data_IF_377829899345
#
_entry.id   IF_377829899345
#
_cell.length_a   1.000
_cell.length_b   1.000
_cell.length_c   1.000
_cell.angle_alpha   90.00
_cell.angle_beta   90.00
_cell.angle_gamma   90.00
#
_symmetry.space_group_name_H-M   'P 1'
#
loop_
_entity.id
_entity.type
_entity.pdbx_description
1 polymer ?
#
# COMPACT_ATOMS: atom_id res chain seq x y z
N UNK A 1 23.17 -13.48 -6.13
CA UNK A 1 23.01 -11.96 -4.87
C UNK A 1 21.71 -11.82 -4.82
N UNK A 2 21.75 -11.65 -3.14
CA UNK A 2 20.89 -11.79 -2.24
C UNK A 2 20.02 -10.04 -2.49
N UNK A 3 18.52 -10.45 -2.55
CA UNK A 3 17.49 -9.61 -2.68
C UNK A 3 17.53 -8.63 -1.56
N UNK A 4 17.14 -7.54 -1.12
CA UNK A 4 17.39 -6.57 -0.04
C UNK A 4 15.62 -6.48 0.51
N UNK A 5 15.72 -6.09 1.35
CA UNK A 5 14.07 -6.11 2.06
C UNK A 5 13.03 -4.95 1.64
N UNK A 6 13.93 -4.09 0.79
CA UNK A 6 13.21 -3.24 -0.12
C UNK A 6 12.69 -3.75 -0.96
N UNK A 7 13.16 -4.81 -1.86
CA UNK A 7 12.79 -5.04 -2.79
C UNK A 7 11.78 -6.40 -2.49
N UNK A 8 11.68 -6.96 -1.19
CA UNK A 8 10.79 -7.80 -0.84
C UNK A 8 9.23 -7.00 -0.13
N UNK A 9 9.81 -5.91 0.21
CA UNK A 9 8.80 -5.17 0.51
C UNK A 9 8.17 -4.35 -0.91
N UNK A 10 8.48 -4.46 -2.08
CA UNK A 10 8.36 -3.60 -3.22
C UNK A 10 7.20 -4.57 -3.93
N UNK A 11 7.14 -6.04 -3.49
CA UNK A 11 6.15 -6.66 -4.24
C UNK A 11 5.05 -6.73 -4.16
N UNK A 12 4.39 -5.93 -3.61
CA UNK A 12 2.97 -5.57 -3.56
C UNK A 12 2.74 -4.32 -4.14
N UNK A 13 3.91 -3.37 -4.74
CA UNK A 13 3.54 -2.55 -5.75
C UNK A 13 3.46 -3.27 -7.32
N UNK A 14 4.46 -4.51 -7.29
CA UNK A 14 4.36 -4.78 -8.58
C UNK A 14 3.06 -5.40 -8.72
N UNK A 15 2.63 -6.37 -8.03
CA UNK A 15 0.87 -6.47 -7.94
C UNK A 15 -0.25 -5.68 -8.54
N UNK A 16 0.15 -4.27 -7.52
CA UNK A 16 -0.95 -3.46 -7.50
C UNK A 16 -0.70 -2.57 -9.05
N UNK A 17 0.20 -2.74 -9.82
CA UNK A 17 0.91 -1.97 -11.26
C UNK A 17 0.36 -3.10 -12.02
N UNK A 18 -0.12 -4.65 -12.03
CA UNK A 18 -0.64 -5.54 -12.34
C UNK A 18 -2.31 -5.36 -12.84
N UNK A 19 -2.80 -4.79 -11.54
CA UNK A 19 -4.32 -4.88 -11.06
C UNK A 19 -4.76 -3.60 -12.10
N UNK A 20 -3.76 -2.63 -12.07
CA UNK A 20 -3.99 -1.25 -12.63
C UNK A 20 -3.98 -1.11 -13.80
N UNK A 21 -2.88 -1.64 -14.50
CA UNK A 21 -3.36 -2.10 -16.04
C UNK A 21 -3.73 -2.76 -16.35
N UNK A 22 -4.67 -3.88 -15.68
CA UNK A 22 -5.58 -4.88 -16.35
C UNK A 22 -6.74 -3.93 -15.97
N UNK A 23 -7.22 -3.05 -15.03
CA UNK A 23 -8.42 -2.35 -14.61
C UNK A 23 -8.48 -1.62 -16.15
N UNK A 24 -7.35 -1.02 -16.78
CA UNK A 24 -7.38 -0.06 -18.07
C UNK A 24 -7.92 1.49 -17.60
N UNK A 25 -8.43 1.53 -16.55
CA UNK A 25 -9.39 3.14 -16.21
C UNK A 25 -8.11 4.11 -15.79
N UNK A 26 -8.52 5.18 -16.00
CA UNK A 26 -8.26 6.89 -15.66
C UNK A 26 -7.58 7.21 -13.79
N UNK A 27 -6.40 6.22 -13.21
CA UNK A 27 -6.22 6.84 -11.92
C UNK A 27 -6.82 7.80 -11.01
N UNK A 28 -6.96 9.31 -11.84
CA UNK A 28 -7.43 10.47 -11.93
C UNK A 28 -8.95 10.33 -11.64
N UNK A 29 -9.96 9.29 -12.49
CA UNK A 29 -11.10 9.15 -12.05
C UNK A 29 -11.27 8.78 -10.50
N UNK A 30 -10.41 8.39 -10.22
CA UNK A 30 -10.40 7.43 -8.92
C UNK A 30 -10.84 8.47 -7.24
N UNK A 31 -10.46 9.56 -8.02
CA UNK A 31 -10.92 10.83 -6.81
C UNK A 31 -12.20 10.52 -6.30
N UNK A 32 -12.95 10.09 -7.13
CA UNK A 32 -14.39 10.36 -7.00
C UNK A 32 -15.03 8.87 -6.41
N UNK A 33 -14.27 7.77 -6.15
CA UNK A 33 -14.68 6.67 -5.82
C UNK A 33 -15.32 6.55 -4.54
N UNK A 34 -16.07 5.99 -4.69
CA UNK A 34 -17.01 5.65 -3.38
C UNK A 34 -16.64 4.73 -1.92
N UNK A 35 -15.74 5.24 -1.03
CA UNK A 35 -14.40 4.51 -0.43
C UNK A 35 -15.70 4.07 0.76
N UNK A 36 -16.99 4.52 0.73
CA UNK A 36 -17.99 3.31 1.80
C UNK A 36 -18.22 2.13 1.38
N UNK A 37 -18.31 2.32 -0.14
CA UNK A 37 -18.25 0.59 -0.44
C UNK A 37 -17.34 -0.47 0.44
N UNK A 38 -16.49 -0.06 0.71
CA UNK A 38 -15.10 -1.12 1.32
C UNK A 38 -15.59 -1.15 2.52
N UNK A 39 -16.25 -2.16 2.96
CA UNK A 39 -16.85 -2.75 3.87
C UNK A 39 -16.29 -3.83 4.76
N UNK A 40 -15.51 -4.58 3.80
CA UNK A 40 -14.73 -5.66 3.84
C UNK A 40 -14.07 -5.23 5.07
N UNK A 41 -14.17 -6.28 6.30
CA UNK A 41 -12.73 -6.19 6.73
C UNK A 41 -11.50 -6.26 6.78
N UNK A 42 -11.12 -6.86 5.87
CA UNK A 42 -9.79 -6.95 5.01
C UNK A 42 -9.70 -4.86 4.64
N UNK A 43 -10.60 -4.80 4.46
CA UNK A 43 -10.84 -3.62 3.68
C UNK A 43 -10.42 -2.49 4.69
N UNK A 44 -11.01 -2.36 5.60
CA UNK A 44 -11.26 -1.59 6.74
C UNK A 44 -9.94 -1.86 7.92
N UNK A 45 -9.30 -2.76 7.84
CA UNK A 45 -8.33 -2.70 8.28
C UNK A 45 -6.75 -2.49 7.73
N UNK A 46 -6.81 -2.41 6.11
CA UNK A 46 -5.97 -1.65 5.28
C UNK A 46 -6.11 0.03 5.78
N UNK A 47 -7.40 0.68 5.82
CA UNK A 47 -8.13 1.76 5.64
C UNK A 47 -7.13 2.18 6.62
N UNK A 48 -7.60 1.26 8.22
CA UNK A 48 -6.47 2.14 9.71
C UNK A 48 -5.20 2.58 9.34
N UNK A 49 -4.79 1.34 8.66
CA UNK A 49 -3.47 1.23 8.57
C UNK A 49 -2.57 2.07 7.78
N UNK A 50 -3.40 2.52 6.55
CA UNK A 50 -3.18 3.86 5.93
C UNK A 50 -3.35 4.82 6.81
N UNK A 51 -4.00 5.31 7.40
CA UNK A 51 -4.73 6.61 8.34
C UNK A 51 -3.19 6.20 9.56
N UNK A 52 -2.06 5.14 9.65
CA UNK A 52 -1.97 5.80 10.49
C UNK A 52 -0.02 5.60 10.22
N UNK A 53 0.33 5.88 8.75
CA UNK A 53 1.44 5.96 7.99
C UNK A 53 2.42 7.35 8.34
N UNK A 54 1.25 8.21 8.38
CA UNK A 54 1.79 9.67 9.09
C UNK A 54 2.12 9.96 10.47
N UNK A 55 1.96 9.55 11.44
CA UNK A 55 2.03 9.34 12.61
C UNK A 55 3.39 8.17 12.94
N UNK A 56 3.83 6.99 11.95
CA UNK A 56 4.61 6.30 12.03
C UNK A 56 6.16 6.79 11.30
N UNK A 57 5.97 8.03 10.59
CA UNK A 57 7.16 8.78 10.10
C UNK A 57 7.34 9.87 10.89
N UNK A 58 6.41 10.31 12.07
CA UNK A 58 6.87 11.03 12.87
C UNK A 58 7.36 10.82 13.98
N UNK A 59 7.42 9.76 14.17
CA UNK A 59 7.96 8.89 15.56
C UNK A 59 8.75 8.22 15.00
N UNK A 60 8.99 7.66 13.90
CA UNK A 60 10.43 7.16 13.49
C UNK A 60 11.19 8.44 13.28
N UNK A 61 10.94 9.43 12.69
CA UNK A 61 12.21 10.22 12.86
C UNK A 61 12.45 10.97 13.80
N UNK A 62 11.39 10.93 15.01
CA UNK A 62 11.75 12.26 16.61
C UNK A 62 12.21 11.08 17.06
N UNK A 63 12.62 9.72 17.30
CA UNK A 63 13.12 8.95 17.43
C UNK A 63 14.35 8.06 17.52
N UNK A 64 14.33 8.68 16.10
CA UNK A 64 15.65 7.97 15.18
C UNK A 64 15.97 6.25 14.92
N UNK A 65 14.33 6.11 14.60
CA UNK A 65 13.99 4.74 14.62
C UNK A 65 13.75 4.66 13.37
N UNK A 66 14.35 4.24 12.26
CA UNK A 66 14.10 3.83 10.81
C UNK A 66 13.49 2.91 10.50
N UNK A 67 14.06 1.62 11.44
CA UNK A 67 13.04 0.27 11.11
C UNK A 67 11.69 0.50 11.66
N UNK A 68 10.92 1.30 12.56
CA UNK A 68 9.74 1.54 12.82
C UNK A 68 9.00 1.77 11.50
N UNK A 69 9.77 2.42 10.40
CA UNK A 69 8.81 2.50 9.35
C UNK A 69 9.33 1.40 8.42
N UNK A 70 10.03 0.45 8.57
CA UNK A 70 9.84 -1.12 7.76
C UNK A 70 9.40 -1.86 8.29
N UNK A 71 9.34 -1.54 9.82
CA UNK A 71 8.20 -2.78 10.18
C UNK A 71 6.42 -2.57 9.86
N UNK A 72 6.35 -1.08 10.02
CA UNK A 72 4.83 -0.59 9.45
C UNK A 72 5.14 -1.21 8.17
N UNK A 73 5.67 -0.50 6.95
CA UNK A 73 5.86 -1.28 5.33
C UNK A 73 5.53 -2.72 5.28
N UNK A 74 6.40 -3.67 6.78
CA UNK A 74 5.96 -4.73 6.49
C UNK A 74 4.21 -5.44 6.80
N UNK A 75 3.73 -4.72 8.03
CA UNK A 75 2.93 -4.86 8.16
C UNK A 75 1.53 -4.64 7.35
N UNK A 76 2.12 -3.38 6.37
CA UNK A 76 1.39 -3.33 5.26
C UNK A 76 0.64 -3.87 4.38
N UNK A 77 2.07 -4.65 3.83
CA UNK A 77 2.45 -5.17 2.81
C UNK A 77 1.61 -6.64 3.02
N UNK A 78 1.30 -7.20 4.29
CA UNK A 78 1.07 -8.73 4.31
C UNK A 78 -0.75 -8.27 4.67
N UNK A 79 -1.17 -7.26 4.91
CA UNK A 79 -2.29 -6.67 4.62
C UNK A 79 -2.97 -6.66 3.78
N UNK A 80 -1.90 -6.02 2.64
CA UNK A 80 -2.60 -6.08 1.39
C UNK A 80 -2.05 -7.59 0.74
N UNK A 81 -1.48 -8.23 1.02
CA UNK A 81 -1.37 -9.74 0.66
C UNK A 81 -2.86 -10.57 0.88
N UNK A 82 -3.14 -10.72 2.39
CA UNK A 82 -4.16 -11.20 2.73
C UNK A 82 -5.45 -10.40 2.02
N UNK A 83 -5.84 -9.47 1.45
CA UNK A 83 -7.00 -8.98 1.07
C UNK A 83 -7.32 -9.29 -0.32
N UNK A 84 -5.69 -8.89 -0.74
CA UNK A 84 -5.11 -9.44 -2.62
C UNK A 84 -5.68 -10.99 -2.76
N UNK A 85 -5.16 -11.91 -1.79
CA UNK A 85 -5.79 -13.26 -1.88
C UNK A 85 -7.03 -13.59 -1.54
N UNK A 86 -7.77 -12.66 -0.70
CA UNK A 86 -9.05 -13.09 -0.20
C UNK A 86 -10.51 -13.22 -1.11
N UNK A 87 -10.18 -11.70 -1.77
CA UNK A 87 -10.85 -11.16 -2.30
C UNK A 87 -10.73 -10.52 -3.98
N UNK A 88 -11.26 -10.51 -4.88
CA UNK A 88 -11.28 -10.04 -6.52
C UNK A 88 -11.25 -8.67 -6.46
N UNK A 89 -10.15 -8.14 -7.20
CA UNK A 89 -9.95 -6.71 -6.77
C UNK A 89 -10.59 -6.16 -8.30
N UNK A 90 -10.69 -6.90 -9.37
CA UNK A 90 -11.56 -6.40 -10.52
C UNK A 90 -12.98 -6.89 -10.52
N UNK A 91 -13.64 -6.51 -9.98
CA UNK A 91 -15.10 -7.45 -9.47
C UNK A 91 -16.47 -6.57 -10.86
N UNK A 92 -17.35 -7.50 -11.15
CA UNK A 92 -18.05 -6.75 -11.97
C UNK A 92 -18.90 -5.15 -11.48
N UNK A 93 -18.92 -5.11 -10.59
CA UNK A 93 -19.78 -3.96 -9.46
C UNK A 93 -18.56 -2.66 -10.38
N UNK A 94 -18.82 -1.42 -11.38
CA UNK A 94 -18.28 -0.95 -11.28
C UNK A 94 -17.76 0.07 -10.19
N UNK A 95 -18.63 0.11 -9.65
CA UNK A 95 -18.16 1.08 -7.93
C UNK A 95 -17.65 0.86 -7.45
N UNK A 96 -17.80 -0.33 -6.92
CA UNK A 96 -16.74 -1.32 -6.02
C UNK A 96 -15.65 -1.54 -6.51
N UNK A 97 -15.13 -1.81 -8.10
CA UNK A 97 -14.23 -2.28 -8.43
C UNK A 97 -13.26 -0.99 -8.23
N UNK A 98 -13.94 0.64 -8.78
CA UNK A 98 -12.89 1.41 -8.56
C UNK A 98 -12.55 2.17 -7.37
N UNK A 99 -13.74 1.67 -6.16
CA UNK A 99 -13.23 1.75 -4.84
C UNK A 99 -11.81 0.86 -4.56
N UNK A 100 -12.18 -0.22 -4.91
CA UNK A 100 -10.84 -1.14 -4.54
C UNK A 100 -9.48 -1.14 -5.36
N UNK A 101 -9.94 -0.23 -6.40
CA UNK A 101 -8.33 -0.16 -7.31
C UNK A 101 -7.84 0.81 -6.67
N UNK A 102 -8.75 1.79 -6.12
CA UNK A 102 -8.34 3.24 -5.01
C UNK A 102 -7.56 2.68 -4.37
N UNK A 103 -8.20 2.03 -3.08
CA UNK A 103 -7.36 1.71 -2.18
C UNK A 103 -5.82 0.50 -2.24
N UNK A 104 -6.14 -0.07 -3.34
CA UNK A 104 -4.66 -0.37 -3.85
C UNK A 104 -3.55 0.23 -4.47
N UNK A 105 -4.09 1.36 -4.95
CA UNK A 105 -3.24 2.76 -5.50
C UNK A 105 -2.72 3.77 -4.04
N UNK A 106 -3.66 3.36 -3.00
CA UNK A 106 -3.25 4.12 -1.78
C UNK A 106 -1.92 3.07 -1.15
N UNK A 107 -1.96 2.00 -0.99
CA UNK A 107 -1.40 0.84 -0.68
C UNK A 107 0.42 1.67 -1.27
N UNK A 108 0.13 1.18 -2.61
CA UNK A 108 0.73 1.37 -3.36
C UNK A 108 2.10 2.94 -3.13
N UNK A 109 1.26 4.40 -2.93
CA UNK A 109 1.82 5.34 -2.89
C UNK A 109 2.26 5.08 -1.26
N UNK A 110 1.93 4.90 -0.46
CA UNK A 110 2.58 4.85 0.79
C UNK A 110 3.34 3.93 1.00
N UNK A 111 3.86 2.96 0.40
CA UNK A 111 4.77 1.61 0.13
C UNK A 111 5.93 2.69 -0.42
N UNK A 112 5.93 2.91 -1.60
CA UNK A 112 6.90 3.69 -2.11
C UNK A 112 7.22 4.82 -1.53
N UNK A 113 6.56 5.48 -0.82
CA UNK A 113 7.10 6.46 0.31
C UNK A 113 7.95 5.96 0.87
N UNK A 114 7.19 5.36 1.72
CA UNK A 114 7.98 4.83 2.90
C UNK A 114 9.22 4.21 2.25
N UNK A 115 9.44 3.27 1.68
CA UNK A 115 10.74 3.14 0.78
C UNK A 115 11.46 4.11 0.79
N UNK A 116 11.27 5.10 -0.08
CA UNK A 116 12.13 6.43 -0.13
C UNK A 116 12.36 7.31 1.20
N UNK A 117 11.93 7.33 1.89
CA UNK A 117 12.07 7.96 3.09
C UNK A 117 13.57 6.62 3.63
N UNK A 118 13.09 5.25 3.80
CA UNK A 118 14.08 4.52 4.39
C UNK A 118 15.00 4.58 3.30
N UNK A 119 15.45 4.50 2.16
CA UNK A 119 16.74 4.46 1.55
C UNK A 119 17.16 5.79 1.83
N UNK A 120 16.97 7.30 1.71
CA UNK A 120 17.24 8.30 2.17
C UNK A 120 18.16 8.48 3.59
N UNK A 121 17.20 7.54 4.65
CA UNK A 121 17.97 7.32 6.00
C UNK A 121 18.85 6.19 6.25
N UNK A 122 18.97 4.86 5.07
CA UNK A 122 20.02 4.08 5.32
C UNK A 122 20.43 4.09 3.51
N UNK A 123 21.24 4.35 2.90
CA UNK A 123 21.08 4.44 1.08
C UNK A 123 22.69 3.56 1.45
N UNK A 124 23.67 2.88 2.32
CA UNK A 124 24.00 1.76 1.96
C UNK A 124 23.39 0.41 1.74
N UNK A 125 22.14 0.41 2.31
CA UNK A 125 21.26 -0.85 2.28
C UNK A 125 20.59 -1.33 1.20
N UNK A 126 20.80 -0.61 -0.02
CA UNK A 126 20.10 -0.60 -1.03
C UNK A 126 21.09 -0.72 -1.85
#
# INVERSE_FOLDING_TARGET
>A
MKRSRVQSADVPSRRICSVIAQWGGDLTTLADADLALLANPRELAIANKLAEFRDVIETGARELAPHLIAFYLKDLAGEFHGWYNAERMLVDDVALRDARVALAAAVRHVIRNGLAILGVSCPESM
#
